data_IF_653017074853
#
_entry.id   IF_653017074853
#
_cell.length_a   1.000
_cell.length_b   1.000
_cell.length_c   1.000
_cell.angle_alpha   90.00
_cell.angle_beta   90.00
_cell.angle_gamma   90.00
#
_symmetry.space_group_name_H-M   'P 1'
#
loop_
_entity.id
_entity.type
_entity.pdbx_description
1 polymer ?
#
# COMPACT_ATOMS: atom_id res chain seq x y z
N UNK A 1 12.36 -38.49 37.17
CA UNK A 1 13.26 -38.23 35.96
C UNK A 1 12.96 -37.76 35.00
N UNK A 2 11.76 -37.21 34.10
CA UNK A 2 11.95 -36.39 33.35
C UNK A 2 12.54 -36.19 31.70
N UNK A 3 12.22 -36.64 30.90
CA UNK A 3 12.00 -35.76 29.96
C UNK A 3 13.23 -36.19 28.52
N UNK A 4 12.67 -36.16 27.55
CA UNK A 4 12.12 -35.38 26.57
C UNK A 4 11.78 -36.29 24.92
N UNK A 5 10.52 -35.85 24.55
CA UNK A 5 10.02 -36.54 23.21
C UNK A 5 10.75 -35.65 22.15
N UNK A 6 10.43 -36.48 20.93
CA UNK A 6 10.85 -36.42 19.65
C UNK A 6 10.61 -34.14 19.26
N UNK A 7 11.75 -34.01 18.65
CA UNK A 7 11.17 -32.52 18.25
C UNK A 7 12.74 -31.58 17.35
N UNK A 8 13.33 -32.61 16.28
CA UNK A 8 14.15 -31.93 15.40
C UNK A 8 13.46 -32.22 13.94
N UNK A 9 12.55 -31.00 13.89
CA UNK A 9 12.27 -30.35 12.71
C UNK A 9 13.43 -29.90 11.72
N UNK A 10 13.54 -30.36 10.88
CA UNK A 10 14.91 -29.75 10.01
C UNK A 10 14.39 -28.78 9.78
N UNK A 11 15.41 -27.64 9.97
CA UNK A 11 15.46 -25.82 9.29
C UNK A 11 15.21 -26.09 8.30
N UNK A 12 14.10 -25.53 8.05
CA UNK A 12 13.41 -25.18 6.79
C UNK A 12 13.90 -23.58 7.10
N UNK A 13 14.65 -23.40 7.24
CA UNK A 13 15.22 -21.81 6.91
C UNK A 13 15.28 -21.51 5.01
N UNK A 14 14.09 -22.50 4.48
CA UNK A 14 14.87 -21.52 2.83
C UNK A 14 14.57 -20.18 2.39
N UNK A 15 15.23 -19.55 1.88
CA UNK A 15 15.72 -18.03 1.61
C UNK A 15 14.08 -17.48 1.51
N UNK A 16 13.51 -16.95 2.83
CA UNK A 16 12.47 -16.10 2.55
C UNK A 16 12.39 -15.57 1.15
N UNK A 17 11.20 -15.30 0.36
CA UNK A 17 11.35 -14.09 -0.77
C UNK A 17 11.43 -13.22 0.59
N UNK A 18 12.85 -12.60 -0.14
CA UNK A 18 12.50 -10.97 0.19
C UNK A 18 11.62 -10.49 -0.49
N UNK A 19 10.51 -10.06 0.35
CA UNK A 19 9.36 -8.95 -0.31
C UNK A 19 10.83 -7.92 -0.97
N UNK A 20 10.28 -7.48 -1.91
CA UNK A 20 11.14 -5.99 -2.17
C UNK A 20 11.13 -4.93 -1.05
N UNK A 21 12.20 -5.05 -0.63
CA UNK A 21 11.93 -3.70 0.79
C UNK A 21 11.41 -2.83 0.08
N UNK A 22 10.25 -2.50 -0.08
CA UNK A 22 9.61 -1.21 -0.69
C UNK A 22 10.04 0.39 0.20
N UNK A 23 11.24 -0.25 0.44
CA UNK A 23 12.00 1.48 1.08
C UNK A 23 12.55 2.61 -0.32
N UNK A 24 12.06 2.39 -1.18
CA UNK A 24 11.70 3.51 -2.48
C UNK A 24 9.95 3.85 -2.41
N UNK A 25 10.05 5.01 -0.98
CA UNK A 25 9.05 6.26 -1.42
C UNK A 25 9.41 6.24 -2.40
N UNK A 26 9.05 6.08 -3.55
CA UNK A 26 8.51 6.56 -5.22
C UNK A 26 7.85 7.75 -4.90
N UNK A 27 8.19 8.71 -5.27
CA UNK A 27 7.49 9.95 -5.48
C UNK A 27 6.18 9.23 -6.08
N UNK A 28 4.63 9.66 -6.14
CA UNK A 28 3.70 9.22 -6.98
C UNK A 28 3.94 9.40 -8.24
N UNK A 29 3.78 8.65 -9.33
CA UNK A 29 4.48 8.84 -10.60
C UNK A 29 2.84 10.13 -10.99
N UNK A 30 3.03 10.92 -11.74
CA UNK A 30 2.73 11.82 -12.18
C UNK A 30 1.24 11.22 -13.19
N UNK A 31 0.52 11.47 -12.97
CA UNK A 31 -0.97 10.87 -14.08
C UNK A 31 -1.21 11.63 -15.37
N UNK A 32 -0.13 13.52 -15.18
CA UNK A 32 -1.08 14.25 -16.16
C UNK A 32 -2.38 14.83 -15.38
N UNK A 33 -2.71 13.99 -14.60
CA UNK A 33 -4.61 14.69 -13.89
C UNK A 33 -4.18 15.80 -12.58
N UNK A 34 -3.76 17.43 -12.65
CA UNK A 34 -3.90 17.57 -11.62
C UNK A 34 -4.28 17.62 -10.40
N UNK A 35 -5.31 17.16 -10.48
CA UNK A 35 -6.52 17.36 -9.26
C UNK A 35 -6.09 15.82 -8.74
N UNK A 36 -5.76 14.52 -9.28
CA UNK A 36 -5.30 13.32 -9.02
C UNK A 36 -4.30 13.26 -8.35
N UNK A 37 -2.95 13.82 -9.24
CA UNK A 37 -1.94 13.48 -8.69
C UNK A 37 -1.76 14.90 -7.14
N UNK A 38 -2.50 15.77 -6.95
CA UNK A 38 -2.34 16.48 -5.95
C UNK A 38 -3.09 15.71 -4.79
N UNK A 39 -4.56 15.09 -4.63
CA UNK A 39 -4.66 14.04 -3.82
C UNK A 39 -4.01 12.74 -3.77
N UNK A 40 -3.35 12.03 -4.77
CA UNK A 40 -2.14 10.80 -4.19
C UNK A 40 -1.06 11.75 -4.06
N UNK A 41 -0.63 12.86 -3.59
CA UNK A 41 0.57 13.54 -2.99
C UNK A 41 0.03 13.79 -1.38
N UNK A 42 -1.51 13.89 -1.14
CA UNK A 42 -2.17 14.68 -0.13
C UNK A 42 -2.40 13.34 0.54
N UNK A 43 -3.06 12.07 -0.07
CA UNK A 43 -2.72 10.26 0.37
C UNK A 43 -1.60 9.95 1.11
N UNK A 44 -0.35 10.32 0.42
CA UNK A 44 0.91 9.84 0.78
C UNK A 44 1.33 10.71 1.82
N UNK A 45 1.06 11.93 2.01
CA UNK A 45 1.17 12.93 3.52
C UNK A 45 0.49 12.05 4.86
N UNK A 46 -1.16 11.98 4.00
CA UNK A 46 -2.08 11.38 5.69
C UNK A 46 -1.40 10.00 6.05
N UNK A 47 -1.06 9.38 5.57
CA UNK A 47 -0.37 7.75 5.47
C UNK A 47 0.55 8.52 7.26
N UNK A 48 1.04 9.29 7.30
CA UNK A 48 1.49 9.22 8.91
C UNK A 48 1.05 10.80 9.47
N UNK A 49 -0.29 10.61 9.45
CA UNK A 49 -1.06 11.68 10.33
C UNK A 49 -2.44 10.42 10.69
N UNK A 50 -3.35 10.94 11.24
CA UNK A 50 -4.19 10.39 12.38
C UNK A 50 -4.84 9.05 11.26
N UNK A 51 -6.04 7.90 11.49
CA UNK A 51 -6.34 7.45 11.10
C UNK A 51 -7.80 7.84 10.18
N UNK A 52 -8.39 8.93 11.02
CA UNK A 52 -9.28 9.50 10.37
C UNK A 52 -9.10 9.81 9.02
N UNK A 53 -7.82 11.31 8.51
CA UNK A 53 -7.00 11.48 7.80
C UNK A 53 -6.80 11.15 6.57
N UNK A 54 -6.14 9.57 7.17
CA UNK A 54 -6.05 8.66 6.26
C UNK A 54 -7.27 8.59 5.92
N UNK A 55 -8.20 7.87 6.23
CA UNK A 55 -9.84 7.54 5.32
C UNK A 55 -10.04 8.58 4.84
N UNK A 56 -9.98 9.66 4.80
CA UNK A 56 -10.66 10.87 4.41
C UNK A 56 -9.98 11.19 3.16
N UNK A 57 -8.47 10.97 3.24
CA UNK A 57 -7.58 11.41 2.37
C UNK A 57 -7.93 10.25 0.97
N UNK A 58 -8.19 8.88 1.66
CA UNK A 58 -8.19 7.53 1.00
C UNK A 58 -9.68 7.72 0.34
N UNK A 59 -10.96 8.36 0.93
CA UNK A 59 -11.78 8.34 -0.12
C UNK A 59 -11.63 9.16 -0.90
N UNK A 60 -11.09 10.48 -0.84
CA UNK A 60 -10.96 11.59 -1.55
C UNK A 60 -10.60 11.06 -3.17
N UNK A 61 -9.32 10.27 -3.01
CA UNK A 61 -8.79 9.76 -4.18
C UNK A 61 -9.22 8.57 -4.87
N UNK A 62 -10.28 8.02 -4.17
CA UNK A 62 -10.97 6.97 -4.21
C UNK A 62 -12.08 7.60 -5.25
N UNK A 63 -12.87 8.14 -4.80
CA UNK A 63 -13.91 8.96 -5.44
C UNK A 63 -13.33 9.55 -6.98
N UNK A 64 -12.07 10.58 -6.67
CA UNK A 64 -11.70 10.76 -8.09
C UNK A 64 -11.19 9.73 -9.13
N UNK A 65 -10.48 8.35 -8.60
CA UNK A 65 -10.29 7.75 -9.69
C UNK A 65 -11.68 6.44 -10.34
N UNK A 66 -12.78 6.63 -9.10
CA UNK A 66 -13.97 6.69 -9.82
C UNK A 66 -14.46 7.05 -11.07
N UNK A 67 -14.66 8.20 -10.71
CA UNK A 67 -15.37 9.22 -11.81
C UNK A 67 -14.27 9.31 -13.20
N UNK A 68 -13.35 8.86 -13.11
CA UNK A 68 -12.49 9.39 -14.60
C UNK A 68 -12.24 7.50 -14.93
N UNK A 69 -12.12 7.11 -14.24
CA UNK A 69 -12.76 5.07 -15.00
C UNK A 69 -13.96 5.28 -15.42
N UNK A 70 -15.05 5.65 -14.67
CA UNK A 70 -16.40 5.87 -15.32
C UNK A 70 -16.56 6.04 -16.49
N UNK A 71 -15.85 7.82 -16.98
CA UNK A 71 -15.63 8.64 -18.29
C UNK A 71 -14.63 7.98 -18.95
N UNK A 72 -13.79 7.02 -18.99
CA UNK A 72 -12.99 5.89 -19.57
C UNK A 72 -13.77 5.02 -20.42
N UNK A 73 -14.69 4.54 -19.74
CA UNK A 73 -15.82 3.52 -19.91
C UNK A 73 -16.89 3.83 -20.95
N UNK A 74 -17.22 4.96 -20.85
CA UNK A 74 -18.21 5.76 -21.63
C UNK A 74 -17.79 6.36 -23.33
N UNK A 75 -16.52 6.33 -23.21
CA UNK A 75 -16.00 6.29 -24.76
C UNK A 75 -16.35 5.84 -25.91
#
# INVERSE_FOLDING_TARGET
MIGDPHGTAPDVAGPRPQQPQQSARSEPALTGDVELDAAMVALARAQNLSFTERIDSGERVHRLLQGRLGDLGRA
#
